data_IF_756294201643
#
_entry.id   IF_756294201643
#
_cell.length_a   1.000
_cell.length_b   1.000
_cell.length_c   1.000
_cell.angle_alpha   90.00
_cell.angle_beta   90.00
_cell.angle_gamma   90.00
#
_symmetry.space_group_name_H-M   'P 1'
#
loop_
_entity.id
_entity.type
_entity.pdbx_description
1 polymer ?
#
# COMPACT_ATOMS: atom_id res chain seq x y z
N UNK A 1 -31.06 20.75 12.47
CA UNK A 1 -30.40 20.01 12.85
C UNK A 1 -30.40 17.97 12.42
N UNK A 2 -29.84 17.92 11.44
CA UNK A 2 -30.36 16.81 10.48
C UNK A 2 -29.62 15.62 11.50
N UNK A 3 -30.17 14.58 12.12
CA UNK A 3 -29.43 13.79 13.15
C UNK A 3 -28.63 13.05 11.94
N UNK A 4 -27.40 12.98 12.24
CA UNK A 4 -26.51 11.64 11.78
C UNK A 4 -26.94 10.50 11.79
N UNK A 5 -27.71 10.37 11.02
CA UNK A 5 -27.92 8.17 11.08
C UNK A 5 -26.74 7.59 10.97
N UNK A 6 -26.94 6.84 12.17
CA UNK A 6 -25.30 5.86 12.67
C UNK A 6 -26.11 4.79 12.00
N UNK A 7 -25.16 4.30 10.53
CA UNK A 7 -25.60 3.16 9.98
C UNK A 7 -24.63 1.97 10.43
N UNK A 8 -25.46 0.74 10.87
CA UNK A 8 -24.43 -0.31 11.04
C UNK A 8 -23.65 -0.73 9.80
N UNK A 9 -22.24 -1.49 10.20
CA UNK A 9 -21.85 -1.68 9.08
C UNK A 9 -22.10 -3.12 8.02
N UNK A 10 -23.38 -3.53 8.52
CA UNK A 10 -24.38 -4.03 7.54
C UNK A 10 -25.00 -3.55 6.60
N UNK A 11 -25.81 -2.62 6.92
CA UNK A 11 -26.85 -1.26 6.82
C UNK A 11 -26.27 -0.47 5.51
N UNK A 12 -24.73 -0.57 5.51
CA UNK A 12 -24.12 0.66 4.83
C UNK A 12 -23.85 -0.55 3.99
N UNK A 13 -23.11 -1.43 3.70
CA UNK A 13 -22.88 -2.33 2.78
C UNK A 13 -23.82 -2.92 1.91
N UNK A 14 -25.40 -3.18 2.63
CA UNK A 14 -26.13 -3.33 2.14
C UNK A 14 -27.07 -2.15 1.40
N UNK A 15 -26.57 -0.32 2.05
CA UNK A 15 -27.16 0.37 0.98
C UNK A 15 -26.15 0.56 -0.06
N UNK A 16 -24.87 0.30 -0.09
CA UNK A 16 -23.91 0.45 -1.18
C UNK A 16 -24.05 -0.70 -2.52
N UNK A 17 -24.75 -2.00 -2.35
CA UNK A 17 -25.22 -2.58 -3.02
C UNK A 17 -26.11 -2.53 -3.43
N UNK A 18 -26.72 -1.37 -3.13
CA UNK A 18 -27.96 -0.81 -3.70
C UNK A 18 -27.84 0.19 -4.31
N UNK A 19 -26.36 0.38 -4.56
CA UNK A 19 -26.37 1.39 -5.08
C UNK A 19 -26.76 3.00 -4.46
N UNK A 20 -26.98 2.83 -3.37
CA UNK A 20 -27.36 4.24 -2.43
C UNK A 20 -25.83 5.31 -2.35
N UNK A 21 -26.29 6.59 -2.41
CA UNK A 21 -25.42 7.47 -3.02
C UNK A 21 -25.13 7.74 -1.50
N UNK A 22 -26.18 7.90 -0.83
CA UNK A 22 -25.51 8.21 1.05
C UNK A 22 -24.17 7.56 1.58
N UNK A 23 -24.80 6.26 1.17
CA UNK A 23 -23.97 4.79 1.96
C UNK A 23 -23.10 4.94 1.61
N UNK A 24 -22.71 4.89 -0.07
CA UNK A 24 -21.19 4.88 -0.94
C UNK A 24 -19.92 5.88 -0.29
N UNK A 25 -20.81 7.19 -0.17
CA UNK A 25 -20.29 8.73 0.00
C UNK A 25 -19.73 8.65 2.04
N UNK A 26 -20.87 7.86 2.76
CA UNK A 26 -20.68 7.50 3.92
C UNK A 26 -18.98 6.11 4.07
N UNK A 27 -18.71 5.43 3.21
CA UNK A 27 -18.13 4.35 2.80
C UNK A 27 -16.77 4.93 2.75
N UNK A 28 -16.66 5.73 1.63
CA UNK A 28 -16.00 6.46 1.23
C UNK A 28 -15.40 7.23 2.26
N UNK A 29 -16.09 8.14 3.01
CA UNK A 29 -15.62 9.02 4.30
C UNK A 29 -14.67 8.63 5.45
N UNK A 30 -14.92 7.20 5.47
CA UNK A 30 -14.56 6.13 6.31
C UNK A 30 -13.35 5.34 6.13
N UNK A 31 -13.42 5.09 4.51
CA UNK A 31 -11.84 4.37 4.77
C UNK A 31 -10.90 4.97 3.90
N UNK A 32 -11.40 6.47 3.45
CA UNK A 32 -10.57 6.78 2.17
C UNK A 32 -9.08 7.46 2.63
N UNK A 33 -8.93 7.53 4.37
CA UNK A 33 -8.20 7.90 4.63
C UNK A 33 -7.02 6.92 4.71
N UNK A 34 -7.56 5.83 5.29
CA UNK A 34 -6.74 4.10 5.56
C UNK A 34 -6.14 4.31 4.12
N UNK A 35 -7.23 4.13 2.82
CA UNK A 35 -7.00 3.40 1.91
C UNK A 35 -6.20 4.14 1.05
N UNK A 36 -6.66 5.85 1.15
CA UNK A 36 -5.15 6.27 0.75
C UNK A 36 -3.82 6.25 1.59
N UNK A 37 -3.28 5.95 2.27
CA UNK A 37 -2.37 5.67 3.08
C UNK A 37 -1.59 4.03 2.20
N UNK A 38 -2.35 3.55 1.92
CA UNK A 38 -2.15 2.12 0.51
C UNK A 38 -1.70 2.21 -0.43
N UNK A 39 -2.76 3.05 -0.69
CA UNK A 39 -2.33 4.20 -2.29
C UNK A 39 -0.81 4.39 -2.59
N UNK A 40 -0.58 5.33 -1.35
CA UNK A 40 1.20 5.74 -1.39
C UNK A 40 2.20 4.70 -1.06
N UNK A 41 1.85 3.71 -0.95
CA UNK A 41 2.76 3.17 -0.52
C UNK A 41 3.67 2.50 -2.01
N UNK A 42 2.81 2.03 -2.81
CA UNK A 42 2.18 1.49 -4.17
C UNK A 42 2.58 2.62 -5.47
N UNK A 43 2.48 4.21 -5.24
CA UNK A 43 2.58 4.72 -6.31
C UNK A 43 3.89 5.69 -5.86
N UNK A 44 4.48 6.44 -7.16
CA UNK A 44 5.18 7.31 -7.29
C UNK A 44 5.44 8.62 -6.34
N UNK A 45 3.71 9.27 -6.69
CA UNK A 45 3.55 10.49 -6.99
C UNK A 45 2.10 10.75 -5.98
N UNK A 46 1.35 11.65 -5.64
CA UNK A 46 -0.02 12.09 -4.75
C UNK A 46 -0.57 11.93 -5.63
N UNK A 47 -0.35 12.24 -6.68
CA UNK A 47 -1.62 11.90 -7.79
C UNK A 47 -2.02 10.69 -8.32
N UNK A 48 -0.94 9.88 -8.44
CA UNK A 48 -1.03 8.52 -9.11
C UNK A 48 -1.25 7.74 -8.09
N UNK A 49 -1.50 8.09 -7.16
CA UNK A 49 -2.05 7.40 -5.68
C UNK A 49 -3.49 7.89 -5.78
N UNK A 50 -3.94 8.95 -5.86
CA UNK A 50 -5.54 9.30 -6.27
C UNK A 50 -6.20 8.80 -7.25
N UNK A 51 -5.32 8.34 -8.62
CA UNK A 51 -5.99 7.71 -9.34
C UNK A 51 -6.10 5.98 -8.95
N UNK A 52 -4.89 5.85 -7.92
CA UNK A 52 -5.66 4.34 -7.52
C UNK A 52 -6.61 4.10 -6.84
N UNK A 53 -6.79 4.96 -5.52
CA UNK A 53 -8.27 4.79 -4.65
C UNK A 53 -8.86 5.38 -5.46
N UNK A 54 -9.45 6.50 -6.30
CA UNK A 54 -10.88 6.64 -6.97
C UNK A 54 -10.73 5.34 -7.92
N UNK A 55 -9.81 4.77 -8.99
CA UNK A 55 -10.25 3.51 -9.34
C UNK A 55 -10.74 2.33 -8.66
N UNK A 56 -9.71 2.30 -7.85
CA UNK A 56 -9.81 1.14 -6.25
C UNK A 56 -11.53 1.37 -5.70
N UNK A 57 -11.64 2.58 -5.21
CA UNK A 57 -13.18 2.54 -5.16
C UNK A 57 -14.36 2.35 -5.88
N UNK A 58 -14.35 2.15 -6.89
CA UNK A 58 -15.05 2.32 -8.39
C UNK A 58 -15.60 0.52 -8.12
N UNK A 59 -14.04 -0.21 -8.01
CA UNK A 59 -14.21 -1.61 -8.14
C UNK A 59 -15.06 -2.05 -6.64
N UNK A 60 -14.49 -1.38 -5.80
CA UNK A 60 -14.62 -1.76 -4.50
C UNK A 60 -16.79 -2.05 -4.75
N UNK A 61 -17.17 -0.64 -5.33
CA UNK A 61 -18.40 -0.82 -5.61
C UNK A 61 -18.77 -2.21 -6.12
N UNK A 62 -18.66 -1.85 -7.77
CA UNK A 62 -18.58 -3.37 -8.54
C UNK A 62 -18.52 -4.46 -7.83
N UNK A 63 -17.31 -4.61 -6.63
CA UNK A 63 -17.62 -5.96 -6.18
C UNK A 63 -18.03 -6.00 -4.75
N UNK A 64 -18.69 -5.27 -4.17
CA UNK A 64 -19.12 -5.37 -2.85
C UNK A 64 -20.28 -6.55 -3.02
N UNK A 65 -21.45 -6.67 -4.10
CA UNK A 65 -22.21 -7.89 -4.10
C UNK A 65 -21.82 -8.79 -3.90
N UNK A 66 -20.26 -8.93 -3.95
CA UNK A 66 -19.60 -10.77 -3.98
C UNK A 66 -19.22 -10.65 -2.46
N UNK A 67 -18.98 -9.98 -1.47
CA UNK A 67 -18.32 -9.50 -0.23
C UNK A 67 -18.89 -11.02 0.64
N UNK A 68 -18.70 -11.54 0.98
CA UNK A 68 -19.48 -12.47 1.90
C UNK A 68 -18.72 -12.44 3.17
N UNK A 69 -18.93 -11.38 3.79
CA UNK A 69 -18.14 -11.41 5.25
C UNK A 69 -17.01 -12.03 6.57
N UNK A 70 -16.13 -12.86 5.16
CA UNK A 70 -15.56 -13.62 5.60
C UNK A 70 -13.86 -13.37 5.95
N UNK A 71 -13.86 -11.94 5.87
CA UNK A 71 -12.61 -11.11 6.44
C UNK A 71 -13.26 -9.59 6.35
N UNK A 72 -12.64 -9.29 7.50
CA UNK A 72 -13.27 -7.49 7.70
C UNK A 72 -13.31 -6.98 6.47
N UNK A 73 -14.25 -5.70 6.42
CA UNK A 73 -14.87 -5.25 5.03
C UNK A 73 -13.29 -4.55 4.60
N UNK A 74 -12.57 -3.63 5.86
CA UNK A 74 -11.54 -3.22 5.62
C UNK A 74 -10.02 -3.58 4.84
N UNK A 75 -9.97 -5.31 5.23
CA UNK A 75 -9.16 -6.42 4.82
C UNK A 75 -9.73 -6.17 3.36
N UNK A 76 -10.41 -6.60 2.95
CA UNK A 76 -11.35 -6.88 1.33
C UNK A 76 -10.79 -5.74 0.66
N UNK A 77 -11.30 -4.39 1.54
CA UNK A 77 -11.31 -3.42 0.69
C UNK A 77 -9.70 -2.83 0.34
N UNK A 78 -8.78 -3.45 1.32
CA UNK A 78 -7.03 -3.11 1.46
C UNK A 78 -6.72 -4.21 -0.23
N UNK A 79 -7.13 -5.42 -0.24
CA UNK A 79 -6.97 -6.06 -0.98
C UNK A 79 -6.90 -5.82 -2.59
N UNK A 80 -8.10 -4.88 -2.62
CA UNK A 80 -8.89 -4.29 -3.98
C UNK A 80 -7.48 -2.73 -4.46
N UNK A 81 -7.60 -2.68 -3.50
CA UNK A 81 -6.74 -1.17 -3.84
C UNK A 81 -5.28 -1.75 -4.05
N UNK A 82 -4.60 -2.37 -3.15
CA UNK A 82 -3.05 -3.22 -3.31
C UNK A 82 -3.28 -3.91 -5.29
N UNK A 83 -4.29 -4.80 -5.43
CA UNK A 83 -4.50 -5.39 -7.19
C UNK A 83 -4.80 -3.92 -7.81
N UNK A 84 -5.44 -3.02 -7.39
CA UNK A 84 -5.95 -1.77 -8.45
C UNK A 84 -4.39 -1.04 -8.85
N UNK A 85 -3.61 -0.83 -7.95
CA UNK A 85 -2.15 -0.37 -7.81
C UNK A 85 -1.47 -1.49 -8.13
N UNK A 86 -0.98 -2.55 -8.26
CA UNK A 86 -0.69 -3.56 -8.99
C UNK A 86 -0.79 -3.33 -10.54
N UNK A 87 -2.27 -3.58 -11.10
CA UNK A 87 -2.54 -3.86 -12.25
C UNK A 87 -2.26 -2.26 -13.16
N UNK A 88 -2.43 -1.35 -12.04
CA UNK A 88 -1.88 0.19 -12.69
C UNK A 88 -0.32 0.51 -13.33
N UNK A 89 0.58 -0.31 -12.71
CA UNK A 89 1.75 -0.53 -12.57
C UNK A 89 2.08 -1.46 -13.33
N UNK A 90 1.08 -2.52 -14.00
CA UNK A 90 1.64 -4.22 -14.62
C UNK A 90 2.26 -3.41 -15.77
N UNK A 91 1.86 -2.45 -16.81
CA UNK A 91 2.28 -1.80 -17.92
C UNK A 91 4.02 -2.00 -17.70
N UNK A 92 4.69 -1.38 -16.50
CA UNK A 92 5.71 -1.63 -16.05
C UNK A 92 6.60 -2.02 -15.54
N UNK A 93 6.34 -3.13 -15.21
CA UNK A 93 6.50 -4.37 -14.60
C UNK A 93 7.06 -5.48 -15.42
N UNK A 94 6.52 -5.47 -16.66
CA UNK A 94 7.17 -5.96 -17.82
C UNK A 94 8.77 -5.72 -18.05
N UNK A 95 8.75 -4.52 -17.77
CA UNK A 95 9.97 -4.06 -18.23
C UNK A 95 11.23 -3.92 -17.36
N UNK A 96 11.06 -4.41 -15.88
CA UNK A 96 12.14 -4.54 -15.10
C UNK A 96 12.02 -6.61 -14.94
N UNK A 97 12.81 -7.18 -15.53
CA UNK A 97 12.99 -8.38 -14.55
C UNK A 97 13.13 -8.63 -13.50
N UNK A 98 12.41 -9.00 -12.65
CA UNK A 98 13.03 -9.24 -11.36
C UNK A 98 13.97 -10.44 -11.10
N UNK A 99 15.00 -10.21 -11.83
CA UNK A 99 16.39 -10.89 -11.81
C UNK A 99 17.54 -9.59 -11.07
N UNK A 100 18.31 -9.74 -10.52
CA UNK A 100 19.17 -9.75 -9.78
C UNK A 100 19.40 -8.20 -10.37
N UNK A 101 19.20 -7.38 -9.40
CA UNK A 101 19.68 -5.63 -9.36
C UNK A 101 20.39 -5.13 -9.02
N UNK A 102 21.35 -4.51 -9.55
CA UNK A 102 22.32 -3.78 -9.06
C UNK A 102 22.42 -2.75 -8.53
N UNK A 103 23.21 -2.12 -7.69
CA UNK A 103 23.53 -1.14 -6.89
C UNK A 103 23.31 -0.06 -7.42
N UNK A 104 22.60 1.16 -6.78
CA UNK A 104 21.79 2.51 -7.16
C UNK A 104 22.02 3.14 -5.64
N UNK A 105 22.17 4.08 -6.16
CA UNK A 105 23.13 5.54 -5.25
C UNK A 105 21.59 6.08 -5.25
N UNK A 106 21.89 7.01 -3.82
CA UNK A 106 20.84 7.57 -3.34
C UNK A 106 20.83 9.15 -2.66
N UNK A 107 20.39 10.26 -3.14
CA UNK A 107 20.47 11.65 -2.68
C UNK A 107 18.81 11.81 -1.98
N UNK A 108 18.87 12.47 -0.63
CA UNK A 108 17.69 12.52 -0.28
C UNK A 108 18.05 13.42 0.97
N UNK A 109 17.15 14.65 1.56
CA UNK A 109 16.45 15.95 2.12
C UNK A 109 15.66 15.87 3.10
N UNK A 110 15.77 16.36 4.32
CA UNK A 110 15.16 16.15 5.51
C UNK A 110 13.93 17.18 6.21
N UNK A 111 13.30 16.77 7.04
CA UNK A 111 13.04 17.83 8.40
C UNK A 111 11.50 17.35 9.30
N UNK A 112 10.97 17.31 10.65
CA UNK A 112 10.32 17.63 11.25
C UNK A 112 10.22 16.29 12.25
N UNK A 113 9.95 15.60 13.33
CA UNK A 113 10.15 14.59 14.21
C UNK A 113 8.73 13.64 14.95
N UNK A 114 8.16 13.91 14.46
CA UNK A 114 6.84 12.68 14.46
C UNK A 114 6.08 12.33 13.75
N UNK A 115 5.85 13.68 12.64
CA UNK A 115 5.52 13.05 10.97
C UNK A 115 6.86 12.62 10.34
N UNK A 116 7.58 13.19 10.59
CA UNK A 116 9.36 12.61 10.58
C UNK A 116 9.30 10.96 10.15
N UNK A 117 8.69 10.48 11.40
CA UNK A 117 9.11 9.01 11.33
C UNK A 117 8.46 8.25 10.48
N UNK A 118 6.71 8.60 10.22
CA UNK A 118 6.06 8.06 9.31
C UNK A 118 6.49 8.18 7.63
N UNK A 119 6.80 9.90 7.54
CA UNK A 119 7.20 9.73 6.04
C UNK A 119 8.64 9.74 5.79
N UNK A 120 9.54 9.26 6.87
CA UNK A 120 10.90 9.11 6.58
C UNK A 120 11.04 7.32 6.11
N UNK A 121 9.88 7.16 7.21
CA UNK A 121 9.75 5.41 6.94
C UNK A 121 8.88 4.89 5.73
N UNK A 122 8.16 6.21 5.05
CA UNK A 122 7.12 5.78 3.37
C UNK A 122 8.33 6.19 2.64
N UNK A 123 9.64 6.97 3.00
CA UNK A 123 10.74 7.49 1.76
C UNK A 123 11.75 6.45 1.83
N UNK A 124 12.09 5.97 2.74
CA UNK A 124 13.03 4.90 3.14
C UNK A 124 11.91 3.35 2.13
N UNK A 125 11.04 3.24 2.49
CA UNK A 125 10.23 1.82 1.66
C UNK A 125 10.26 2.59 -0.12
N UNK A 126 9.94 3.73 -0.15
CA UNK A 126 10.08 3.91 -1.85
C UNK A 126 11.03 3.80 -2.37
N UNK A 127 12.11 4.14 -1.22
CA UNK A 127 13.59 4.32 -2.46
C UNK A 127 14.07 2.79 -2.34
N UNK A 128 13.33 1.96 -1.66
CA UNK A 128 13.73 0.00 -1.78
C UNK A 128 13.90 -0.04 -3.45
N UNK A 129 14.61 -0.74 -4.33
CA UNK A 129 14.73 -1.43 -4.99
C UNK A 129 13.00 -1.73 -5.88
N UNK A 130 12.50 -1.76 -6.69
CA UNK A 130 10.47 -1.91 -6.85
C UNK A 130 10.45 -3.51 -6.25
N UNK A 131 11.12 -4.30 -6.56
CA UNK A 131 10.87 -5.69 -6.10
C UNK A 131 11.05 -6.11 -4.88
N UNK A 132 11.39 -5.14 -4.16
CA UNK A 132 12.33 -5.27 -2.83
C UNK A 132 10.73 -4.19 -1.94
N UNK A 133 10.41 -3.27 -2.55
CA UNK A 133 9.42 -2.61 -1.91
C UNK A 133 8.33 -3.21 -2.07
N UNK A 134 7.86 -3.59 -3.12
CA UNK A 134 6.50 -4.45 -3.45
C UNK A 134 6.66 -5.86 -2.43
N UNK A 135 7.20 -6.69 -2.23
CA UNK A 135 7.67 -7.94 -1.54
C UNK A 135 7.88 -7.47 -0.09
N UNK A 136 8.43 -6.25 0.40
CA UNK A 136 8.35 -5.77 1.85
C UNK A 136 6.56 -5.30 2.11
N UNK A 137 6.48 -4.41 1.28
CA UNK A 137 4.72 -3.84 1.62
C UNK A 137 4.04 -4.96 1.71
N UNK A 138 3.70 -6.31 0.60
CA UNK A 138 2.82 -6.91 0.35
C UNK A 138 3.14 -7.55 1.88
N UNK A 139 4.40 -8.39 2.15
CA UNK A 139 4.43 -9.31 3.81
C UNK A 139 3.68 -8.82 4.88
N UNK A 140 5.08 -7.96 5.24
CA UNK A 140 4.84 -7.01 6.30
C UNK A 140 3.96 -6.07 6.57
N UNK A 141 3.23 -5.36 5.81
CA UNK A 141 2.36 -4.39 6.18
C UNK A 141 0.79 -5.18 6.00
N UNK A 142 1.03 -5.55 4.89
CA UNK A 142 -0.45 -6.02 4.19
C UNK A 142 -0.71 -7.34 5.10
N UNK A 143 0.51 -8.31 5.35
CA UNK A 143 0.43 -9.36 6.09
C UNK A 143 -0.10 -11.02 4.58
N UNK A 144 0.41 -10.69 3.57
CA UNK A 144 0.20 -11.45 2.49
C UNK A 144 1.15 -12.76 3.06
N UNK A 145 0.65 -14.02 2.73
CA UNK A 145 2.10 -14.77 2.47
C UNK A 145 3.19 -14.92 1.18
N UNK A 146 4.27 -15.72 1.19
CA UNK A 146 4.87 -15.36 0.04
C UNK A 146 4.41 -16.23 -0.80
N UNK A 147 3.61 -17.27 -0.73
CA UNK A 147 2.68 -18.37 -1.15
C UNK A 147 1.73 -17.27 -2.34
N UNK A 148 1.29 -16.47 -1.40
CA UNK A 148 -0.38 -15.37 -2.08
C UNK A 148 0.61 -14.40 -3.21
N UNK A 149 1.62 -14.00 -2.56
CA UNK A 149 2.30 -12.98 -3.19
C UNK A 149 3.06 -14.05 -4.26
N UNK A 150 3.42 -14.97 -4.72
CA UNK A 150 4.44 -15.22 -5.44
C UNK A 150 3.38 -15.99 -6.96
N UNK A 151 1.49 -16.12 -6.23
CA UNK A 151 0.67 -16.40 -7.19
C UNK A 151 0.20 -15.18 -8.01
N UNK A 152 0.24 -14.04 -7.27
CA UNK A 152 -0.46 -12.71 -7.93
C UNK A 152 0.75 -12.18 -8.53
N UNK A 153 2.12 -11.91 -8.25
CA UNK A 153 2.84 -11.49 -9.53
C UNK A 153 3.56 -12.70 -10.12
N UNK A 154 2.86 -13.78 -10.13
CA UNK A 154 3.74 -14.60 -11.14
C UNK A 154 4.57 -15.39 -10.85
N UNK A 155 5.43 -15.04 -9.93
CA UNK A 155 7.10 -15.21 -9.38
C UNK A 155 7.23 -16.18 -8.06
N UNK A 156 8.31 -16.86 -8.32
CA UNK A 156 8.62 -18.39 -7.33
C UNK A 156 8.28 -17.89 -5.85
N UNK A 157 7.87 -18.66 -5.25
CA UNK A 157 7.94 -18.08 -3.81
C UNK A 157 9.26 -18.10 -3.18
N UNK A 158 10.50 -18.48 -3.40
CA UNK A 158 11.23 -18.44 -3.17
C UNK A 158 12.23 -17.03 -3.43
N UNK A 159 11.65 -16.54 -4.85
CA UNK A 159 12.35 -14.60 -5.12
C UNK A 159 11.34 -13.64 -4.26
N UNK A 160 9.92 -14.41 -3.22
CA UNK A 160 9.43 -13.82 -2.68
C UNK A 160 10.31 -13.58 -1.67
N UNK A 161 10.95 -14.62 -0.61
CA UNK A 161 11.21 -14.89 0.09
C UNK A 161 12.91 -14.01 0.07
N UNK A 162 13.35 -14.43 -0.96
CA UNK A 162 14.64 -13.59 -1.02
C UNK A 162 15.15 -12.46 -1.03
N UNK A 163 13.92 -11.34 -2.28
CA UNK A 163 13.26 -10.35 -2.10
C UNK A 163 12.85 -9.67 -0.28
N UNK A 164 12.21 -10.15 -0.46
CA UNK A 164 11.66 -9.50 1.54
C UNK A 164 13.28 -9.39 2.32
N UNK A 165 14.22 -10.64 2.47
CA UNK A 165 15.01 -10.92 3.05
C UNK A 165 16.25 -9.33 2.74
N UNK A 166 16.15 -9.05 1.62
CA UNK A 166 17.10 -8.24 0.99
C UNK A 166 16.46 -6.58 1.36
N UNK A 167 15.10 -6.51 1.30
CA UNK A 167 14.24 -5.36 1.53
C UNK A 167 14.62 -5.04 3.37
N UNK A 168 14.85 -5.85 3.99
CA UNK A 168 15.02 -5.53 5.53
C UNK A 168 16.61 -5.46 5.51
N UNK A 169 17.22 -5.90 4.82
CA UNK A 169 18.87 -5.47 5.05
C UNK A 169 18.93 -3.81 4.53
N UNK A 170 18.51 -3.87 3.52
CA UNK A 170 18.53 -2.49 2.86
C UNK A 170 17.60 -1.38 3.75
N UNK A 171 16.73 -1.63 4.32
CA UNK A 171 16.19 -0.40 5.24
C UNK A 171 16.67 -0.51 6.00
N UNK A 172 17.51 -2.00 7.20
CA UNK A 172 18.34 -1.71 8.17
C UNK A 172 19.48 -0.71 8.03
N UNK A 173 20.40 -0.85 7.01
CA UNK A 173 21.24 -0.17 6.54
C UNK A 173 21.09 1.59 6.38
N UNK A 174 19.58 1.58 5.85
CA UNK A 174 19.41 3.05 5.94
C UNK A 174 18.88 3.76 7.41
N UNK A 175 18.22 2.88 8.39
CA UNK A 175 17.68 2.95 9.75
C UNK A 175 19.54 3.36 10.06
N UNK A 176 20.66 2.38 9.96
CA UNK A 176 21.44 2.82 11.10
C UNK A 176 22.90 3.93 10.19
N UNK A 177 22.67 4.17 9.01
CA UNK A 177 23.09 5.33 8.40
C UNK A 177 22.70 6.56 9.02
N UNK A 178 20.89 7.00 8.60
CA UNK A 178 20.12 7.82 9.54
C UNK A 178 20.51 8.11 11.39
N UNK A 179 20.44 7.28 12.13
CA UNK A 179 21.17 7.00 13.27
C UNK A 179 22.47 7.51 13.55
N UNK A 180 23.45 7.64 12.73
CA UNK A 180 25.04 7.77 12.59
C UNK A 180 24.86 9.41 12.29
N UNK A 181 23.59 9.72 11.77
CA UNK A 181 23.65 10.98 10.47
C UNK A 181 23.44 12.14 12.53
N UNK A 182 22.43 11.72 12.72
CA UNK A 182 21.75 11.99 13.88
C UNK A 182 22.65 12.15 15.21
N UNK A 183 23.59 10.90 15.36
CA UNK A 183 24.53 10.92 16.61
C UNK A 183 25.96 11.73 16.14
N UNK A 184 26.20 11.77 14.83
CA UNK A 184 27.66 12.78 14.63
C UNK A 184 27.17 13.83 13.82
N UNK A 185 26.45 14.03 13.28
CA UNK A 185 26.38 15.43 11.93
C UNK A 185 26.04 16.77 12.56
N UNK A 186 26.35 17.00 13.91
CA UNK A 186 26.52 18.65 14.14
C UNK A 186 28.23 18.57 14.37
N UNK A 187 28.76 19.45 13.37
CA UNK A 187 30.12 19.83 13.06
C UNK A 187 30.26 20.29 12.28
#
# INVERSE_FOLDING_TARGET
>A
MSKERMYTEEELINGCRKGDRACQHLLYKQFSKRLMAVCLRYSKSVPEAEDVLQEGFVKIYQHLPNFKGQSQLATWMTRIMVNTALNMHRKKLYLFPMVDVGEVSLETSAESLNTLAFEQLLDMIQSLPHGCQLIFNMYAVEGYTHQEIAGLLGISEGTSKSQYARAKELLRKQLQQEENRLKYGDK
#
